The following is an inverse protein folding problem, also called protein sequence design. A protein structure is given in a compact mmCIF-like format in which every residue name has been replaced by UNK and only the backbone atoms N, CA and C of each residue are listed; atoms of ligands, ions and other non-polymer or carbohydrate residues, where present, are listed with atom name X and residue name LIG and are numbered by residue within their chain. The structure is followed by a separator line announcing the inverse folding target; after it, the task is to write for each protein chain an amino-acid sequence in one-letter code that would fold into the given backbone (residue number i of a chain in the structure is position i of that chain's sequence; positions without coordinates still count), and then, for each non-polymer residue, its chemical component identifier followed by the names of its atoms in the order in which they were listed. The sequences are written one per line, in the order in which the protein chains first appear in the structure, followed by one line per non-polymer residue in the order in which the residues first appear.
data_IF_018592069452
#
_entry.id   IF_018592069452
#
_cell.length_a   1.000
_cell.length_b   1.000
_cell.length_c   1.000
_cell.angle_alpha   90.00
_cell.angle_beta   90.00
_cell.angle_gamma   90.00
#
_symmetry.space_group_name_H-M   'P 1'
#
loop_
_entity.id
_entity.type
_entity.pdbx_description
1 polymer ?
#
# COMPACT_ATOMS: atom_id res chain seq x y z
N UNK A 1 1.61 -13.62 11.09
CA UNK A 1 1.84 -11.99 11.39
C UNK A 1 1.88 -11.20 10.21
N UNK A 2 2.59 -11.51 9.42
CA UNK A 2 2.37 -11.06 8.08
C UNK A 2 1.12 -10.88 7.32
N UNK A 3 0.28 -12.00 7.44
CA UNK A 3 -0.91 -11.80 6.71
C UNK A 3 -1.60 -10.76 7.79
N UNK A 4 -2.00 -10.90 8.72
CA UNK A 4 -2.77 -9.83 9.53
C UNK A 4 -2.27 -8.50 8.92
N UNK A 5 -1.21 -8.13 9.43
CA UNK A 5 -0.78 -6.93 8.88
C UNK A 5 -1.33 -6.46 7.56
N UNK A 6 -0.81 -7.47 6.54
CA UNK A 6 -1.12 -6.66 5.08
C UNK A 6 -2.31 -6.61 5.05
N UNK A 7 -3.55 -7.88 5.35
CA UNK A 7 -4.81 -7.67 5.24
C UNK A 7 -5.57 -6.33 6.18
N UNK A 8 -4.77 -5.95 7.19
CA UNK A 8 -5.42 -4.67 8.00
C UNK A 8 -5.03 -3.35 7.31
N UNK A 9 -3.78 -3.16 6.65
CA UNK A 9 -3.35 -2.26 5.28
C UNK A 9 -4.56 -2.38 4.12
N UNK A 10 -4.63 -3.05 3.84
CA UNK A 10 -5.09 -3.15 2.56
C UNK A 10 -6.57 -2.65 3.21
N UNK A 11 -7.34 -3.21 4.13
CA UNK A 11 -8.55 -2.31 4.31
C UNK A 11 -8.26 -1.23 4.59
N UNK A 12 -7.73 -0.63 5.44
CA UNK A 12 -7.57 0.70 5.83
C UNK A 12 -7.13 1.59 5.13
N UNK A 13 -6.60 1.17 3.80
CA UNK A 13 -6.28 2.05 2.51
C UNK A 13 -6.87 1.83 1.36
N UNK A 14 -8.12 0.63 1.12
CA UNK A 14 -8.96 1.17 0.51
C UNK A 14 -10.43 1.87 1.52
N UNK A 15 -10.28 1.95 3.06
CA UNK A 15 -11.34 2.86 3.41
C UNK A 15 -11.07 4.12 2.88
N UNK A 16 -9.86 4.42 3.28
CA UNK A 16 -9.42 6.20 2.71
C UNK A 16 -9.39 6.80 1.66
N UNK A 17 -9.09 5.56 0.55
CA UNK A 17 -9.51 5.24 -0.89
C UNK A 17 -10.77 6.19 -1.07
N UNK A 18 -11.59 5.10 -0.53
CA UNK A 18 -13.43 5.49 -0.65
C UNK A 18 -13.81 6.51 -0.20
N UNK A 19 -13.36 7.06 0.79
CA UNK A 19 -13.83 8.36 1.22
C UNK A 19 -12.97 9.45 0.85
N UNK A 20 -11.93 9.12 -0.08
CA UNK A 20 -11.55 10.22 -1.11
C UNK A 20 -12.27 10.26 -2.66
N UNK A 21 -12.62 9.11 -2.35
CA UNK A 21 -13.64 9.13 -3.99
C UNK A 21 -14.77 10.37 -4.27
N UNK A 22 -14.95 10.59 -5.43
CA UNK A 22 -14.12 10.38 -6.79
C UNK A 22 -12.56 11.46 -6.95
N UNK A 23 -12.43 11.98 -6.04
CA UNK A 23 -11.18 12.43 -6.38
C UNK A 23 -10.07 11.48 -5.97
N UNK A 24 -9.43 10.68 -6.92
CA UNK A 24 -8.54 9.88 -6.60
C UNK A 24 -6.72 10.45 -6.79
N UNK A 25 -6.98 12.09 -6.52
CA UNK A 25 -5.61 12.47 -6.60
C UNK A 25 -4.67 12.00 -6.05
N UNK A 26 -4.84 11.03 -5.03
CA UNK A 26 -3.67 10.53 -3.86
C UNK A 26 -3.20 8.76 -4.42
N UNK A 27 -3.84 8.36 -5.81
CA UNK A 27 -3.52 7.10 -6.31
C UNK A 27 -3.81 6.41 -5.43
N UNK A 28 -4.71 6.68 -4.16
CA UNK A 28 -4.93 5.54 -2.99
C UNK A 28 -5.58 3.87 -3.83
N UNK A 29 -5.97 3.75 -4.94
CA UNK A 29 -6.52 2.86 -5.26
C UNK A 29 -5.48 1.72 -5.75
N UNK A 30 -4.40 2.32 -6.11
CA UNK A 30 -3.14 1.79 -6.54
C UNK A 30 -2.24 0.79 -5.20
N UNK A 31 -1.92 1.74 -3.96
CA UNK A 31 -1.71 1.15 -2.84
C UNK A 31 -2.47 0.18 -2.04
N UNK A 32 -3.92 0.57 -2.42
CA UNK A 32 -5.19 -0.84 -2.03
C UNK A 32 -4.61 -2.06 -2.73
N UNK A 33 -4.53 -1.32 -4.33
CA UNK A 33 -3.89 -3.08 -5.00
C UNK A 33 -3.00 -3.81 -4.93
N UNK A 34 -2.05 -2.77 -4.29
CA UNK A 34 -0.27 -3.96 -4.49
C UNK A 34 -0.72 -4.15 -2.45
N UNK A 35 -1.50 -3.84 -1.66
CA UNK A 35 -1.80 -4.74 -0.44
C UNK A 35 -2.42 -5.56 -0.64
N UNK A 36 -3.43 -5.23 -1.40
CA UNK A 36 -4.61 -6.95 -1.78
C UNK A 36 -3.06 -7.54 -1.93
N UNK A 37 -2.90 -7.45 -3.74
CA UNK A 37 -1.92 -8.47 -4.14
C UNK A 37 -1.01 -9.08 -3.18
N UNK A 38 -0.46 -8.11 -2.22
CA UNK A 38 0.07 -9.14 -1.31
C UNK A 38 -0.57 -9.75 -0.03
N UNK A 39 -1.68 -9.59 0.13
CA UNK A 39 -2.63 -10.36 1.10
C UNK A 39 -2.65 -11.69 0.58
N UNK A 40 -3.22 -11.51 -0.77
CA UNK A 40 -3.94 -13.11 -1.49
C UNK A 40 -2.27 -14.04 -2.18
N UNK A 41 -0.71 -13.36 -2.14
CA UNK A 41 -0.12 -13.84 -2.26
C UNK A 41 0.25 -14.88 -1.54
N UNK A 42 0.31 -13.84 0.42
CA UNK A 42 0.32 -14.64 1.30
C UNK A 42 -0.61 -15.46 1.59
N UNK A 43 -1.83 -15.43 1.20
CA UNK A 43 -3.03 -15.83 1.49
C UNK A 43 -2.70 -17.69 0.88
N UNK A 44 -2.38 -17.31 -0.39
CA UNK A 44 -2.66 -18.92 -1.04
C UNK A 44 -1.13 -19.41 -0.34
N UNK A 45 0.22 -19.13 -0.05
CA UNK A 45 1.14 -19.54 0.41
C UNK A 45 0.75 -20.36 2.04
N UNK A 46 0.35 -19.42 2.95
CA UNK A 46 -0.35 -20.49 4.15
C UNK A 46 -1.30 -21.36 3.95
N UNK A 47 -1.81 -21.21 3.07
CA UNK A 47 -2.86 -22.06 2.59
C UNK A 47 -2.26 -23.37 2.10
N UNK A 48 -0.97 -23.64 1.34
CA UNK A 48 -0.62 -24.70 0.47
C UNK A 48 0.17 -24.92 1.89
N UNK A 49 1.17 -23.90 2.65
CA UNK A 49 2.11 -24.75 3.86
C UNK A 49 1.39 -25.38 4.76
N UNK A 50 -0.05 -24.97 4.85
CA UNK A 50 -1.07 -25.91 5.99
C UNK A 50 -1.64 -26.99 5.16
N UNK A 51 -1.96 -27.18 3.79
CA UNK A 51 -1.77 -28.41 3.61
C UNK A 51 -1.68 -29.37 3.20
N UNK A 52 0.08 -29.10 3.11
CA UNK A 52 1.03 -29.92 2.14
C UNK A 52 1.68 -30.21 3.56
N UNK A 53 2.38 -29.55 4.37
CA UNK A 53 2.94 -30.21 5.43
C UNK A 53 2.71 -29.68 7.20
N UNK A 54 1.58 -29.40 6.99
CA UNK A 54 0.60 -29.40 7.82
C UNK A 54 1.24 -28.55 9.20
N UNK A 55 1.35 -26.99 8.74
CA UNK A 55 1.75 -26.58 9.04
C UNK A 55 1.09 -25.21 9.71
N UNK A 56 1.17 -24.35 10.72
CA UNK A 56 0.20 -23.75 11.49
C UNK A 56 -0.68 -22.35 10.66
N UNK A 57 -1.34 -21.95 9.99
CA UNK A 57 -1.99 -21.52 9.29
C UNK A 57 -1.63 -19.91 9.85
N UNK A 58 -1.55 -19.48 10.78
CA UNK A 58 -0.91 -18.04 11.39
C UNK A 58 0.87 -18.27 11.88
N UNK A 59 1.48 -17.85 11.10
CA UNK A 59 2.60 -17.72 11.96
C UNK A 59 2.64 -16.25 12.52
N UNK A 60 3.12 -16.51 13.56
CA UNK A 60 3.02 -15.71 15.23
C UNK A 60 4.42 -15.53 15.53
N UNK A 61 5.59 -15.48 14.73
CA UNK A 61 6.79 -15.29 14.62
C UNK A 61 7.55 -14.12 14.53
N UNK A 62 8.59 -13.40 15.52
CA UNK A 62 8.77 -11.82 15.57
C UNK A 62 9.30 -11.45 13.97
N UNK A 63 10.26 -12.93 13.13
CA UNK A 63 10.82 -13.02 12.02
C UNK A 63 9.67 -12.05 10.70
N UNK A 64 8.56 -13.10 10.96
CA UNK A 64 7.27 -12.99 10.51
C UNK A 64 6.53 -11.49 10.16
N UNK A 65 6.54 -10.96 11.35
CA UNK A 65 6.25 -9.30 11.66
C UNK A 65 7.41 -8.65 11.23
N UNK A 66 8.43 -9.08 11.11
CA UNK A 66 9.58 -8.17 10.71
C UNK A 66 9.19 -8.03 9.17
N UNK A 67 9.04 -9.18 8.94
CA UNK A 67 8.97 -9.58 7.23
C UNK A 67 7.71 -8.61 6.85
N UNK A 68 6.61 -8.80 7.44
CA UNK A 68 5.14 -8.03 7.08
C UNK A 68 5.32 -6.33 6.94
N UNK A 69 6.35 -6.04 8.54
CA UNK A 69 6.45 -4.37 8.19
C UNK A 69 7.51 -4.28 7.02
N UNK A 70 8.41 -4.86 6.57
CA UNK A 70 9.77 -4.62 5.69
C UNK A 70 8.70 -3.85 4.29
N UNK A 71 7.36 -4.99 4.09
CA UNK A 71 6.54 -4.95 2.71
C UNK A 71 5.45 -4.04 2.84
N UNK A 72 5.03 -3.30 4.03
CA UNK A 72 4.34 -2.40 4.31
C UNK A 72 4.98 -1.30 4.18
N UNK A 73 6.48 -1.27 4.46
CA UNK A 73 6.93 -0.10 4.58
C UNK A 73 7.50 -0.04 2.36
N UNK A 74 7.95 -0.91 2.18
CA UNK A 74 7.90 -1.13 0.85
C UNK A 74 6.79 -0.53 -0.40
N UNK A 75 5.83 -1.44 0.25
CA UNK A 75 4.32 -0.76 -0.85
C UNK A 75 4.33 0.47 -0.64
N UNK A 76 4.24 1.22 0.99
CA UNK A 76 4.08 2.70 0.93
C UNK A 76 5.59 3.40 -0.01
N UNK A 77 6.71 3.28 0.62
CA UNK A 77 7.74 3.98 -0.31
C UNK A 77 7.20 3.75 -2.07
N UNK A 78 6.99 2.73 -2.24
CA UNK A 78 6.62 2.45 -4.00
C UNK A 78 5.84 3.62 -4.36
N UNK A 79 4.57 3.67 -3.25
CA UNK A 79 3.59 4.47 -3.66
C UNK A 79 4.27 6.06 -3.14
N UNK A 80 4.84 6.32 -2.37
CA UNK A 80 4.91 7.87 -2.43
C UNK A 80 5.91 8.27 -3.46
N UNK A 81 6.61 7.44 -3.98
CA UNK A 81 7.37 7.39 -5.55
C UNK A 81 6.27 8.05 -6.24
N UNK A 82 5.26 6.97 -6.77
CA UNK A 82 4.28 7.23 -7.70
C UNK A 82 3.61 8.71 -7.49
N UNK A 83 3.15 8.62 -6.44
CA UNK A 83 2.80 9.97 -5.95
C UNK A 83 3.05 11.11 -6.44
N UNK A 84 4.72 11.18 -5.45
CA UNK A 84 5.80 12.43 -6.60
C UNK A 84 5.69 12.77 -7.58
N UNK A 85 6.12 11.48 -8.58
CA UNK A 85 6.06 11.57 -9.86
C UNK A 85 4.67 11.82 -10.28
N UNK A 86 3.52 12.12 -10.01
CA UNK A 86 2.59 12.19 -10.22
C UNK A 86 2.29 13.77 -10.19
N UNK A 87 2.74 14.38 -9.50
CA UNK A 87 2.25 16.26 -8.69
C UNK A 87 0.68 16.14 -8.67
N UNK A 88 0.69 15.40 -8.19
CA UNK A 88 -1.25 15.77 -8.37
C UNK A 88 -1.63 16.79 -7.28
N UNK A 89 -0.76 17.81 -6.52
CA UNK A 89 -1.24 18.65 -6.36
C UNK A 89 0.03 20.46 -6.96
N UNK A 90 0.37 20.07 -7.70
CA UNK A 90 1.35 20.99 -9.47
C UNK A 90 1.89 22.03 -7.54
N UNK A 91 3.06 21.44 -6.76
CA UNK A 91 2.94 22.42 -5.77
C UNK A 91 4.47 22.82 -6.68
N UNK A 92 5.50 22.29 -7.36
CA UNK A 92 6.45 22.99 -7.92
C UNK A 92 6.05 23.86 -9.23
N UNK A 93 4.58 23.90 -9.74
CA UNK A 93 4.30 24.79 -10.68
C UNK A 93 3.84 26.15 -10.99
N UNK A 94 3.45 26.73 -9.27
CA UNK A 94 3.36 28.05 -8.97
C UNK A 94 4.27 28.85 -8.49
N UNK A 95 5.70 28.93 -9.19
CA UNK A 95 6.28 30.23 -9.28
C UNK A 95 5.54 31.44 -9.92
N UNK A 96 5.26 32.54 -8.97
CA UNK A 96 4.54 33.70 -9.33
C UNK A 96 5.04 34.62 -10.22
N UNK A 97 5.11 33.93 -11.85
CA UNK A 97 5.02 34.82 -12.91
C UNK A 97 4.04 35.62 -13.25
N UNK A 98 3.51 36.63 -12.51
CA UNK A 98 2.52 37.65 -12.58
C UNK A 98 2.83 38.96 -12.39
N UNK A 99 4.52 38.79 -12.72
CA UNK A 99 5.07 40.34 -12.79
C UNK A 99 5.36 40.43 -14.25
N UNK A 100 5.55 41.36 -14.76
CA UNK A 100 4.96 41.66 -16.44
C UNK A 100 4.27 41.00 -17.32
N UNK A 101 3.24 42.01 -17.70
CA UNK A 101 2.82 42.33 -18.74
C UNK A 101 2.13 43.50 -18.12
N UNK A 102 3.19 45.05 -18.89
CA UNK A 102 2.59 46.81 -19.39
C UNK A 102 1.61 46.39 -20.13
#
# INVERSE_FOLDING_TARGET
MWLIMTSLAAIITTAIWYINAPNDKYKLGLLSLIFWGATIMWFVDAVMAHLIDGEDFFEITPDAALLGLAVIILALTVWEIALLLSDPKKIFKNTPGQFQKS
#
